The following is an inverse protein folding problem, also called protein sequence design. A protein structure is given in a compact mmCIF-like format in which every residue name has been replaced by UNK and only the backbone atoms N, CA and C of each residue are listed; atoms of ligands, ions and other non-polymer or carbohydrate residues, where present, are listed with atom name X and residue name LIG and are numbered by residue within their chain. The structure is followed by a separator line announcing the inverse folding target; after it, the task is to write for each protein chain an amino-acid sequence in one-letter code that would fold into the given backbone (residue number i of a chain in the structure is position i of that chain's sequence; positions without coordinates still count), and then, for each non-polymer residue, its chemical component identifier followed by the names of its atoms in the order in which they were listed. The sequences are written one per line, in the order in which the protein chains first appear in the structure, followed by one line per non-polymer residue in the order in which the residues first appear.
data_IF_473266549388
#
_entry.id   IF_473266549388
#
_cell.length_a   1.000
_cell.length_b   1.000
_cell.length_c   1.000
_cell.angle_alpha   90.00
_cell.angle_beta   90.00
_cell.angle_gamma   90.00
#
_symmetry.space_group_name_H-M   'P 1'
#
loop_
_entity.id
_entity.type
_entity.pdbx_description
1 polymer ?
#
# COMPACT_ATOMS: atom_id res chain seq x y z
N UNK A 1 -8.35 -18.82 32.71
CA UNK A 1 -8.02 -18.04 31.74
C UNK A 1 -7.22 -16.93 31.69
N UNK A 2 -6.28 -17.16 31.48
CA UNK A 2 -4.57 -16.47 31.03
C UNK A 2 -5.47 -15.80 29.50
N UNK A 3 -5.46 -14.72 30.19
CA UNK A 3 -5.00 -13.35 29.23
C UNK A 3 -3.64 -13.30 28.44
N UNK A 4 -3.87 -13.92 26.85
CA UNK A 4 -2.63 -13.62 26.22
C UNK A 4 -2.42 -11.92 26.08
N UNK A 5 -1.85 -11.47 26.39
CA UNK A 5 -1.54 -9.74 26.40
C UNK A 5 -0.34 -10.15 25.16
N UNK A 6 -0.99 -10.13 23.34
CA UNK A 6 -0.67 -10.18 22.39
C UNK A 6 -0.09 -8.72 21.98
N UNK A 7 1.33 -8.37 22.50
CA UNK A 7 1.95 -7.20 22.58
C UNK A 7 1.11 -6.49 21.05
N UNK A 8 2.05 -5.50 21.37
CA UNK A 8 1.22 -4.39 19.90
C UNK A 8 3.33 -4.04 19.76
N UNK A 9 3.56 -4.94 18.87
CA UNK A 9 4.82 -5.36 18.61
C UNK A 9 4.63 -5.60 17.38
N UNK A 10 4.16 -6.01 16.74
CA UNK A 10 3.78 -6.09 15.03
C UNK A 10 3.09 -5.30 14.42
N UNK A 11 3.97 -3.49 15.14
CA UNK A 11 4.15 -2.68 14.19
C UNK A 11 5.60 -3.33 13.21
N UNK A 12 4.89 -3.96 12.35
CA UNK A 12 6.03 -4.42 11.38
C UNK A 12 6.86 -3.67 10.44
N UNK A 13 8.43 -3.64 11.73
CA UNK A 13 9.11 -2.77 11.21
C UNK A 13 9.71 -3.26 9.07
N UNK A 14 9.31 -2.20 8.75
CA UNK A 14 9.15 -2.58 7.21
C UNK A 14 10.77 -2.90 7.13
N UNK A 15 11.44 -3.91 7.38
CA UNK A 15 12.84 -4.26 6.87
C UNK A 15 12.86 -3.94 4.94
N UNK A 16 13.77 -2.60 4.68
CA UNK A 16 13.45 -3.03 3.19
C UNK A 16 15.48 -3.16 3.25
N UNK A 17 15.25 -4.09 2.64
CA UNK A 17 16.75 -4.62 2.58
C UNK A 17 17.68 -3.71 1.20
N UNK A 18 18.38 -3.40 2.24
CA UNK A 18 19.28 -2.14 1.36
C UNK A 18 20.62 -3.28 0.02
N UNK A 19 20.35 -3.43 -0.85
CA UNK A 19 21.27 -4.16 -1.83
C UNK A 19 22.39 -3.38 -1.99
N UNK A 20 23.53 -3.49 -1.89
CA UNK A 20 25.04 -2.89 -2.25
C UNK A 20 24.82 -2.66 -3.59
N UNK A 21 25.06 -1.26 -3.93
CA UNK A 21 25.31 -0.90 -5.42
C UNK A 21 27.15 -0.85 -5.66
N UNK A 22 27.36 -1.52 -6.69
CA UNK A 22 28.39 -1.92 -7.08
C UNK A 22 29.34 -0.51 -7.51
N UNK A 23 30.55 0.30 -7.02
CA UNK A 23 30.88 0.96 -7.37
C UNK A 23 31.35 0.62 -8.70
N UNK A 24 31.22 1.66 -10.06
CA UNK A 24 31.99 1.45 -11.41
C UNK A 24 32.89 3.08 -12.09
N UNK A 25 34.06 3.15 -11.96
CA UNK A 25 34.73 4.46 -12.37
C UNK A 25 34.65 4.82 -13.53
N UNK A 26 33.63 5.94 -14.29
CA UNK A 26 34.21 5.92 -15.35
C UNK A 26 34.54 7.45 -16.05
N UNK A 27 35.26 7.99 -16.86
CA UNK A 27 35.79 9.30 -16.71
C UNK A 27 35.00 10.94 -16.93
N UNK A 28 35.43 11.44 -16.02
CA UNK A 28 34.50 12.96 -16.64
C UNK A 28 35.08 13.65 -17.82
N UNK A 29 34.13 14.10 -19.00
CA UNK A 29 34.04 14.63 -20.10
C UNK A 29 33.01 15.46 -20.01
N UNK A 30 34.09 16.83 -19.42
CA UNK A 30 33.47 17.92 -19.93
C UNK A 30 32.65 18.71 -20.88
N UNK A 31 31.24 19.51 -20.47
CA UNK A 31 31.11 20.81 -21.47
C UNK A 31 30.29 22.33 -20.71
N UNK A 32 30.27 23.12 -21.46
CA UNK A 32 30.14 24.19 -20.79
C UNK A 32 29.04 25.28 -20.19
N UNK A 33 29.07 25.79 -19.51
CA UNK A 33 27.92 26.29 -18.85
C UNK A 33 27.47 27.18 -19.42
N UNK A 34 26.51 27.19 -19.73
CA UNK A 34 25.11 28.58 -19.98
C UNK A 34 24.38 29.03 -18.95
N UNK A 35 24.65 30.15 -18.58
CA UNK A 35 24.35 30.86 -17.38
C UNK A 35 22.87 31.42 -18.14
N UNK A 36 21.55 31.43 -17.24
CA UNK A 36 20.52 32.12 -18.08
C UNK A 36 19.76 32.66 -16.77
N UNK A 37 19.55 33.14 -15.89
CA UNK A 37 18.91 33.41 -14.47
C UNK A 37 17.85 33.41 -14.73
N UNK A 38 17.17 33.24 -13.79
CA UNK A 38 15.59 33.86 -13.18
C UNK A 38 15.81 33.92 -11.94
N UNK A 39 15.89 34.90 -10.78
CA UNK A 39 15.06 34.88 -9.63
C UNK A 39 13.78 35.22 -9.37
N UNK A 40 13.02 34.31 -8.62
CA UNK A 40 11.91 34.43 -7.94
C UNK A 40 12.35 34.21 -6.46
N UNK A 41 12.78 34.95 -5.96
CA UNK A 41 13.23 34.80 -4.24
C UNK A 41 11.67 35.17 -3.68
N UNK A 42 10.86 33.68 -3.71
CA UNK A 42 10.02 33.76 -2.12
C UNK A 42 10.71 33.40 -1.06
N UNK A 43 11.17 34.62 -0.21
CA UNK A 43 11.56 33.93 1.10
C UNK A 43 10.73 33.45 1.69
N UNK A 44 10.38 32.72 2.02
CA UNK A 44 9.75 31.58 3.02
C UNK A 44 10.76 31.74 4.35
N UNK A 45 10.48 32.55 5.25
CA UNK A 45 11.71 32.66 6.46
C UNK A 45 11.46 31.39 7.15
N UNK A 46 12.16 30.03 7.01
CA UNK A 46 12.63 29.01 7.23
C UNK A 46 13.78 29.85 8.45
N UNK A 47 13.35 29.55 9.53
CA UNK A 47 14.57 29.76 10.62
C UNK A 47 15.42 28.86 10.36
N UNK A 48 16.86 28.97 10.06
CA UNK A 48 17.86 28.56 9.42
C UNK A 48 18.16 27.16 11.05
N UNK A 49 18.11 25.80 10.53
CA UNK A 49 17.79 24.85 11.44
C UNK A 49 19.15 25.37 12.51
N UNK A 50 19.03 25.25 13.64
CA UNK A 50 20.09 25.34 14.93
C UNK A 50 21.27 24.66 14.29
N UNK A 51 22.98 24.95 14.13
CA UNK A 51 24.03 24.23 13.98
C UNK A 51 23.81 22.62 14.57
N UNK A 52 24.27 22.06 13.72
CA UNK A 52 24.06 20.47 13.90
C UNK A 52 25.52 20.38 14.87
N UNK A 53 25.56 20.63 16.41
CA UNK A 53 27.00 19.93 17.48
C UNK A 53 27.24 19.01 16.93
N UNK A 54 28.80 18.81 15.99
CA UNK A 54 29.27 17.64 15.86
C UNK A 54 30.38 17.70 16.51
N UNK A 55 29.98 17.66 18.04
CA UNK A 55 30.94 17.74 18.97
C UNK A 55 31.57 15.50 18.88
N UNK A 56 31.86 15.04 17.73
CA UNK A 56 33.06 13.63 17.71
C UNK A 56 32.34 12.54 17.59
N UNK A 57 30.70 13.05 18.46
CA UNK A 57 30.03 11.77 18.55
C UNK A 57 28.97 11.48 17.44
N UNK A 58 29.14 10.12 16.46
CA UNK A 58 27.91 9.65 15.59
C UNK A 58 27.03 10.71 15.83
N UNK A 59 26.58 11.52 14.83
CA UNK A 59 25.05 11.69 15.03
C UNK A 59 24.37 11.00 14.94
N UNK A 60 23.48 11.04 16.26
CA UNK A 60 22.29 10.59 16.64
C UNK A 60 21.01 10.99 15.98
N UNK A 61 20.91 10.07 14.88
CA UNK A 61 19.81 10.03 14.51
C UNK A 61 18.53 9.45 15.26
N UNK A 62 17.66 10.43 15.44
CA UNK A 62 16.61 10.77 16.15
C UNK A 62 15.56 11.80 15.76
N UNK A 63 14.04 11.07 16.14
CA UNK A 63 12.89 11.83 15.33
C UNK A 63 13.36 13.20 15.87
N UNK A 64 12.99 14.18 15.17
CA UNK A 64 12.28 16.03 14.85
C UNK A 64 11.12 15.99 15.85
N UNK A 65 11.11 17.26 15.98
CA UNK A 65 9.62 17.78 16.45
C UNK A 65 8.71 18.33 15.16
N UNK A 66 7.41 17.51 15.42
CA UNK A 66 6.17 17.49 14.70
C UNK A 66 5.12 18.41 15.00
N UNK A 67 5.57 19.63 15.93
CA UNK A 67 4.29 20.46 16.65
C UNK A 67 3.58 21.58 15.32
N UNK A 68 4.38 21.40 14.34
CA UNK A 68 3.42 22.29 12.82
C UNK A 68 3.67 21.22 12.06
N UNK A 69 3.16 19.95 12.07
CA UNK A 69 2.95 18.93 11.02
C UNK A 69 1.24 18.92 11.40
N UNK A 70 1.17 18.72 9.84
CA UNK A 70 -0.47 18.31 9.69
C UNK A 70 -0.72 17.79 8.64
N UNK A 71 -1.14 16.97 8.73
CA UNK A 71 -1.33 16.20 7.50
C UNK A 71 -1.99 16.19 6.42
N UNK A 72 -2.01 15.92 4.93
CA UNK A 72 -3.10 16.18 4.33
C UNK A 72 -3.29 15.35 3.52
N UNK A 73 -4.35 14.98 3.61
CA UNK A 73 -5.40 13.64 3.07
C UNK A 73 -5.11 13.88 1.54
N UNK A 74 -4.85 12.69 0.28
CA UNK A 74 -4.65 12.99 -0.68
C UNK A 74 -5.45 11.53 -1.17
N UNK A 75 -7.12 11.64 -1.38
CA UNK A 75 -7.40 10.39 -2.14
C UNK A 75 -6.98 9.35 -2.54
N UNK A 76 -7.03 8.10 -2.71
CA UNK A 76 -6.33 7.65 -3.93
C UNK A 76 -7.06 7.18 -5.41
N UNK A 77 -6.27 7.56 -6.11
CA UNK A 77 -6.75 6.72 -7.65
C UNK A 77 -7.67 5.92 -7.47
N UNK A 78 -9.24 5.10 -8.28
CA UNK A 78 -9.79 3.78 -7.75
C UNK A 78 -8.94 2.31 -8.33
N UNK A 79 -9.12 1.21 -8.07
CA UNK A 79 -9.01 0.00 -8.35
C UNK A 79 -9.63 -0.28 -9.89
N UNK A 80 -8.43 -1.10 -10.40
CA UNK A 80 -8.80 -2.01 -11.10
C UNK A 80 -9.41 -0.89 -12.73
N UNK A 81 -8.47 0.01 -12.86
CA UNK A 81 -8.47 1.41 -14.09
C UNK A 81 -8.67 0.68 -15.48
N UNK A 82 -8.19 -0.53 -15.85
CA UNK A 82 -7.62 -1.25 -16.99
C UNK A 82 -6.74 0.01 -17.74
N UNK A 83 -5.77 0.57 -17.34
CA UNK A 83 -4.84 1.30 -17.88
C UNK A 83 -3.88 0.92 -18.19
N UNK A 84 -3.68 -0.38 -17.73
CA UNK A 84 -2.04 -0.95 -17.65
C UNK A 84 -2.51 -2.34 -18.18
N UNK A 85 -1.78 -2.50 -18.94
CA UNK A 85 -1.31 -4.54 -19.50
C UNK A 85 -0.51 -5.02 -18.67
N UNK A 86 -0.65 -6.33 -18.55
CA UNK A 86 0.58 -7.16 -17.28
C UNK A 86 2.03 -6.63 -17.91
N UNK A 87 2.31 -6.39 -18.75
CA UNK A 87 3.58 -6.08 -19.85
C UNK A 87 3.90 -4.28 -18.84
N UNK A 88 3.42 -3.45 -19.43
CA UNK A 88 3.29 -2.53 -18.53
C UNK A 88 3.61 -2.13 -17.39
N UNK A 89 2.84 -3.12 -16.25
CA UNK A 89 3.17 -3.05 -15.30
C UNK A 89 4.53 -3.30 -14.48
N UNK A 90 4.71 -4.42 -15.13
CA UNK A 90 5.97 -5.03 -15.24
C UNK A 90 7.19 -3.96 -15.24
N UNK A 91 7.08 -3.57 -16.15
CA UNK A 91 8.11 -2.16 -17.14
C UNK A 91 7.99 -1.02 -15.82
N UNK A 92 6.72 -0.61 -15.88
CA UNK A 92 6.81 0.73 -14.88
C UNK A 92 7.21 0.28 -13.41
N UNK A 93 7.03 -0.89 -12.62
CA UNK A 93 7.80 -1.30 -11.68
C UNK A 93 9.38 -1.57 -11.40
N UNK A 94 9.47 -1.98 -12.88
CA UNK A 94 10.83 -1.69 -12.64
C UNK A 94 11.78 -0.87 -12.85
N UNK A 95 11.05 0.12 -13.42
CA UNK A 95 11.74 1.46 -14.01
C UNK A 95 11.53 2.47 -12.71
N UNK A 96 10.95 1.78 -12.09
CA UNK A 96 10.97 2.96 -10.84
C UNK A 96 11.42 2.84 -9.48
N UNK A 97 12.18 1.44 -9.64
CA UNK A 97 12.88 1.05 -8.33
C UNK A 97 14.54 0.91 -9.14
N UNK A 98 15.32 1.63 -8.27
CA UNK A 98 16.71 1.20 -8.87
C UNK A 98 17.61 0.03 -8.29
N UNK A 99 17.27 -0.88 -9.65
CA UNK A 99 17.64 -2.44 -8.83
C UNK A 99 19.28 -2.50 -10.01
N UNK A 100 19.62 -3.73 -9.91
CA UNK A 100 20.95 -4.34 -10.59
C UNK A 100 20.53 -4.79 -11.97
N UNK A 101 20.65 -3.74 -12.83
CA UNK A 101 20.06 -4.70 -14.31
C UNK A 101 19.04 -3.79 -14.77
N UNK A 102 18.41 -3.15 -14.25
CA UNK A 102 17.46 -1.83 -14.84
C UNK A 102 17.92 -1.21 -16.36
N UNK A 103 17.38 -1.61 -17.39
CA UNK A 103 17.46 -0.75 -18.28
C UNK A 103 16.78 0.12 -18.60
N UNK A 104 18.08 1.24 -18.06
CA UNK A 104 17.44 3.00 -18.59
C UNK A 104 16.99 3.39 -19.32
N UNK A 105 17.45 2.71 -20.79
CA UNK A 105 17.02 3.07 -22.17
C UNK A 105 15.48 2.80 -22.58
N UNK A 106 15.03 1.26 -22.14
CA UNK A 106 14.01 1.00 -22.17
C UNK A 106 12.90 1.42 -21.06
N UNK A 107 13.67 2.06 -19.99
CA UNK A 107 12.48 2.73 -19.18
C UNK A 107 12.41 4.79 -19.37
N UNK A 108 13.36 5.18 -20.26
CA UNK A 108 13.04 6.57 -20.75
C UNK A 108 12.72 6.15 -21.98
N UNK A 109 12.78 5.34 -22.72
CA UNK A 109 11.31 4.78 -23.74
C UNK A 109 10.20 4.83 -23.43
N UNK A 110 9.68 4.26 -22.18
CA UNK A 110 8.53 3.52 -21.39
C UNK A 110 7.64 5.00 -21.08
N UNK A 111 8.60 5.95 -20.27
CA UNK A 111 7.98 6.99 -19.77
C UNK A 111 7.97 8.00 -20.90
N UNK A 112 8.58 8.09 -21.90
CA UNK A 112 8.33 9.15 -22.89
C UNK A 112 7.44 8.38 -24.63
N UNK A 113 6.94 7.25 -23.88
CA UNK A 113 5.86 7.21 -25.01
C UNK A 113 4.53 7.35 -24.68
N UNK A 114 3.61 8.04 -25.68
CA UNK A 114 2.51 8.35 -25.79
C UNK A 114 1.59 7.32 -25.55
N UNK A 115 1.84 5.85 -25.84
CA UNK A 115 0.35 4.98 -25.85
C UNK A 115 0.90 4.73 -24.30
N UNK A 116 1.89 4.97 -23.50
CA UNK A 116 1.96 4.44 -21.92
C UNK A 116 1.20 5.70 -21.18
N UNK A 117 1.37 6.55 -21.54
CA UNK A 117 1.00 7.85 -20.88
C UNK A 117 -0.24 7.36 -19.80
N UNK A 118 -1.15 6.58 -20.08
CA UNK A 118 -2.42 6.77 -18.91
C UNK A 118 -2.19 5.04 -18.48
N UNK A 119 -1.08 4.16 -18.42
CA UNK A 119 -1.00 3.71 -17.63
C UNK A 119 0.46 4.44 -16.58
N UNK A 120 1.12 5.19 -16.97
CA UNK A 120 2.25 6.00 -16.19
C UNK A 120 1.22 6.58 -14.89
N UNK A 121 0.11 7.65 -15.69
CA UNK A 121 -0.41 8.53 -14.95
C UNK A 121 -1.18 7.60 -14.12
N UNK A 122 -2.01 6.36 -14.36
CA UNK A 122 -2.49 5.79 -13.35
C UNK A 122 -1.39 5.69 -11.89
N UNK A 123 -0.20 4.74 -12.24
CA UNK A 123 0.54 4.29 -11.22
C UNK A 123 1.76 4.95 -10.67
N UNK A 124 1.49 5.42 -11.37
CA UNK A 124 3.21 6.39 -10.94
C UNK A 124 2.89 8.11 -10.74
N UNK A 125 2.47 8.79 -9.46
CA UNK A 125 2.34 10.03 -9.22
C UNK A 125 3.46 10.58 -8.04
N UNK A 126 3.23 11.83 -8.16
CA UNK A 126 3.96 12.83 -7.49
C UNK A 126 2.98 13.22 -6.17
N UNK A 127 3.59 13.21 -4.72
CA UNK A 127 2.86 13.48 -3.51
C UNK A 127 2.10 14.92 -3.68
N UNK A 128 2.37 15.84 -5.04
CA UNK A 128 1.25 16.74 -5.22
C UNK A 128 0.41 16.69 -5.91
N UNK A 129 -0.11 15.53 -6.79
CA UNK A 129 -1.31 15.04 -7.67
C UNK A 129 -2.14 15.43 -6.69
N UNK A 130 -3.29 15.85 -7.16
CA UNK A 130 -4.76 15.61 -6.81
C UNK A 130 -5.49 14.09 -6.02
N UNK A 131 -4.94 12.98 -7.01
CA UNK A 131 -4.73 11.61 -6.74
C UNK A 131 -3.88 10.83 -6.70
N UNK A 132 -3.52 10.29 -5.82
CA UNK A 132 -2.30 9.13 -5.47
C UNK A 132 -2.19 8.33 -6.45
N UNK A 133 -1.44 7.75 -7.20
CA UNK A 133 -1.66 6.34 -8.29
C UNK A 133 -1.08 5.18 -6.79
N UNK A 134 -0.53 4.19 -7.92
CA UNK A 134 0.01 2.90 -6.83
C UNK A 134 0.83 3.46 -6.13
N UNK A 135 2.11 4.03 -7.02
CA UNK A 135 3.45 4.71 -6.66
C UNK A 135 3.19 5.82 -6.46
N UNK A 136 3.92 6.41 -5.53
CA UNK A 136 4.01 7.74 -4.83
C UNK A 136 5.43 8.53 -4.79
N UNK A 137 5.92 9.75 -5.62
CA UNK A 137 7.21 9.84 -5.68
C UNK A 137 6.94 11.31 -4.50
N UNK A 138 7.98 11.94 -3.65
CA UNK A 138 8.55 13.13 -3.03
C UNK A 138 9.49 14.04 -3.79
N UNK A 139 10.22 13.44 -4.74
CA UNK A 139 11.30 13.55 -5.26
C UNK A 139 12.39 13.01 -4.97
N UNK A 140 12.37 12.88 -3.30
CA UNK A 140 13.64 12.27 -3.18
C UNK A 140 13.95 10.62 -2.95
N UNK A 141 12.62 10.11 -2.92
CA UNK A 141 11.78 8.66 -2.71
C UNK A 141 10.87 8.43 -3.52
N UNK A 142 10.44 7.35 -3.74
CA UNK A 142 9.23 6.02 -4.14
C UNK A 142 8.79 5.69 -3.53
N UNK A 143 7.45 5.52 -3.07
CA UNK A 143 6.78 4.45 -1.77
C UNK A 143 5.33 3.91 -2.43
N UNK A 144 5.08 3.22 -2.10
CA UNK A 144 3.62 2.60 -2.88
C UNK A 144 2.89 2.95 -2.16
N UNK A 145 1.28 3.05 -2.81
CA UNK A 145 0.17 3.86 -1.58
C UNK A 145 -0.38 3.19 -0.95
N UNK A 146 0.30 2.70 0.04
CA UNK A 146 -0.07 1.53 0.75
C UNK A 146 -1.68 2.35 1.73
N UNK A 147 -1.74 3.21 2.05
CA UNK A 147 -2.79 4.21 2.53
C UNK A 147 -3.93 4.32 1.54
N UNK A 148 -3.60 4.45 0.89
CA UNK A 148 -4.70 4.40 -1.02
C UNK A 148 -4.99 2.96 -0.78
N UNK A 149 -4.39 1.86 -0.52
CA UNK A 149 -4.68 0.98 -0.67
C UNK A 149 -5.58 0.11 0.48
N UNK A 150 -5.61 1.07 1.43
CA UNK A 150 -6.68 0.13 2.76
C UNK A 150 -7.81 1.30 2.39
N UNK A 151 -7.56 2.01 1.99
CA UNK A 151 -8.64 3.11 1.94
C UNK A 151 -9.60 2.47 1.23
N UNK A 152 -8.93 2.29 -0.24
CA UNK A 152 -9.96 1.28 -1.56
C UNK A 152 -10.29 -0.04 -0.60
N UNK A 153 -9.47 -1.38 -0.33
CA UNK A 153 -9.94 -1.94 -0.16
C UNK A 153 -11.15 -1.63 1.23
N UNK A 154 -11.45 -0.96 1.94
CA UNK A 154 -12.25 -0.76 2.88
C UNK A 154 -13.27 0.31 2.29
N UNK A 155 -13.04 0.40 1.30
CA UNK A 155 -14.53 1.07 0.89
C UNK A 155 -14.46 2.90 1.32
N UNK A 156 -13.78 3.48 2.08
CA UNK A 156 -13.72 4.59 2.58
C UNK A 156 -12.52 5.31 2.19
N UNK A 157 -12.58 6.58 1.30
CA UNK A 157 -11.38 6.96 0.85
C UNK A 157 -11.62 8.88 0.64
N UNK A 158 -12.42 9.26 2.17
CA UNK A 158 -12.90 10.12 2.85
C UNK A 158 -11.35 10.46 3.88
N UNK A 159 -11.44 12.14 3.95
CA UNK A 159 -10.24 12.49 4.90
C UNK A 159 -10.16 11.93 6.21
N UNK A 160 -11.38 11.41 6.94
CA UNK A 160 -11.30 10.59 8.04
C UNK A 160 -11.59 9.29 8.19
N UNK A 161 -11.47 8.36 6.70
CA UNK A 161 -10.78 7.17 6.89
C UNK A 161 -10.04 6.59 7.49
N UNK A 162 -10.10 5.29 7.44
CA UNK A 162 -8.72 4.54 7.96
C UNK A 162 -7.57 4.85 6.81
N UNK A 163 -7.86 4.16 5.64
CA UNK A 163 -6.48 5.27 5.18
C UNK A 163 -5.52 6.30 4.98
N UNK A 164 -7.19 7.79 5.49
CA UNK A 164 -6.11 8.88 5.66
C UNK A 164 -5.31 8.83 6.90
N UNK A 165 -5.84 8.05 8.38
CA UNK A 165 -5.36 7.98 9.68
C UNK A 165 -3.89 6.84 9.10
N UNK A 166 -3.51 6.13 7.97
CA UNK A 166 -2.52 5.52 7.85
C UNK A 166 -1.39 6.47 7.18
N UNK A 167 -2.16 7.04 6.60
CA UNK A 167 -0.96 7.97 5.49
C UNK A 167 -0.98 9.59 6.72
N UNK A 168 -1.59 9.69 7.22
CA UNK A 168 -1.28 10.73 8.32
C UNK A 168 -0.03 10.15 9.22
N UNK A 169 -0.15 8.58 9.90
CA UNK A 169 0.63 8.25 10.68
C UNK A 169 2.36 8.19 9.59
N UNK A 170 2.12 7.85 8.20
CA UNK A 170 3.50 7.33 7.80
C UNK A 170 4.00 9.56 7.25
N UNK A 171 3.13 10.18 7.05
CA UNK A 171 3.73 11.36 7.11
C UNK A 171 4.03 12.13 8.02
N UNK A 172 3.54 11.29 9.34
CA UNK A 172 4.27 12.23 10.30
C UNK A 172 5.64 11.58 10.95
N UNK A 173 5.81 10.14 10.87
CA UNK A 173 7.29 9.63 10.46
C UNK A 173 8.51 10.08 9.22
N UNK A 174 8.06 10.19 8.32
CA UNK A 174 8.80 11.32 7.10
C UNK A 174 9.69 12.56 8.02
N UNK A 175 8.37 13.20 8.28
CA UNK A 175 8.47 14.24 8.47
C UNK A 175 9.02 14.84 10.02
N UNK A 176 9.18 13.34 10.92
CA UNK A 176 10.09 13.44 12.01
C UNK A 176 11.48 13.40 11.90
N UNK A 177 11.75 12.60 10.71
CA UNK A 177 13.34 11.89 10.78
C UNK A 177 13.64 11.89 9.06
N UNK A 178 13.34 13.00 8.35
CA UNK A 178 13.50 13.34 6.53
C UNK A 178 15.29 14.18 6.70
N UNK A 179 14.84 15.45 7.94
CA UNK A 179 15.92 16.20 7.78
C UNK A 179 16.85 15.98 9.06
N UNK A 180 16.40 15.13 10.14
CA UNK A 180 17.38 14.54 11.52
C UNK A 180 17.95 13.36 10.98
N UNK A 181 17.21 12.31 10.11
CA UNK A 181 18.14 11.21 9.50
C UNK A 181 18.47 11.50 7.85
N UNK A 182 19.57 12.40 7.55
CA UNK A 182 19.56 12.21 5.63
C UNK A 182 20.07 10.72 5.72
N UNK A 183 19.50 10.35 4.15
CA UNK A 183 20.11 9.45 3.15
C UNK A 183 21.09 9.99 2.22
N UNK A 184 22.16 9.81 2.24
CA UNK A 184 23.22 9.92 1.04
C UNK A 184 22.86 9.04 -0.30
N UNK A 185 23.00 9.86 -1.10
CA UNK A 185 22.79 8.75 -2.34
C UNK A 185 23.44 7.79 -2.35
N UNK A 186 24.97 7.92 -2.08
CA UNK A 186 25.58 6.65 -2.26
C UNK A 186 25.83 6.32 -0.66
N UNK A 187 24.86 5.82 0.23
CA UNK A 187 24.48 5.49 1.45
C UNK A 187 25.03 3.51 0.69
N UNK A 188 25.39 3.04 1.86
CA UNK A 188 25.75 1.31 1.90
C UNK A 188 24.44 0.88 2.44
N UNK A 189 23.74 1.45 2.71
CA UNK A 189 22.41 1.12 3.56
C UNK A 189 22.32 1.32 5.12
N UNK A 190 23.60 1.41 6.11
CA UNK A 190 23.49 2.27 7.31
C UNK A 190 22.60 3.51 7.37
N UNK A 191 22.95 4.75 6.59
CA UNK A 191 21.97 5.54 7.07
C UNK A 191 20.38 5.22 6.57
N UNK A 192 19.97 4.64 5.60
CA UNK A 192 18.84 3.74 5.68
C UNK A 192 18.18 3.22 7.05
N UNK A 193 19.22 2.24 6.78
CA UNK A 193 19.17 2.08 8.48
C UNK A 193 18.31 2.37 9.41
N UNK A 194 19.43 3.86 9.81
CA UNK A 194 18.96 4.73 10.78
C UNK A 194 18.01 5.90 10.55
N UNK A 195 17.59 5.84 9.59
CA UNK A 195 16.44 6.39 8.87
C UNK A 195 15.03 5.62 9.54
N UNK A 196 14.58 4.63 9.10
CA UNK A 196 13.86 3.15 9.42
C UNK A 196 13.69 3.34 10.76
N UNK A 197 14.69 3.09 11.57
CA UNK A 197 14.87 3.35 13.17
C UNK A 197 14.80 4.55 13.40
N UNK A 198 14.74 5.53 12.95
CA UNK A 198 14.15 6.97 13.34
C UNK A 198 12.08 6.91 13.79
N UNK A 199 12.08 6.29 12.00
CA UNK A 199 10.91 6.46 11.82
C UNK A 199 9.99 5.64 12.82
N UNK A 200 10.66 4.25 13.11
CA UNK A 200 10.07 3.60 14.20
C UNK A 200 10.01 3.89 15.61
N UNK A 201 11.22 4.89 16.18
CA UNK A 201 11.26 5.44 17.42
C UNK A 201 10.18 6.78 17.46
N UNK A 202 10.05 7.70 16.03
CA UNK A 202 8.96 8.80 15.77
C UNK A 202 7.25 8.28 16.21
N UNK A 203 7.15 6.73 15.70
CA UNK A 203 6.00 6.44 16.04
C UNK A 203 5.58 5.92 17.25
N UNK A 204 6.93 5.53 17.99
CA UNK A 204 6.38 5.25 19.43
C UNK A 204 6.31 6.84 20.39
N UNK A 205 6.70 8.01 19.92
CA UNK A 205 7.07 9.25 20.36
C UNK A 205 6.03 10.53 19.78
N UNK A 206 6.68 11.30 19.35
CA UNK A 206 6.36 12.35 18.75
C UNK A 206 5.04 11.94 17.76
N UNK A 207 5.07 10.95 16.90
CA UNK A 207 4.05 10.70 16.22
C UNK A 207 2.80 9.33 16.75
N UNK A 208 2.86 9.25 18.10
CA UNK A 208 2.13 8.21 18.38
C UNK A 208 0.57 8.36 18.28
N UNK A 209 0.14 9.20 18.52
CA UNK A 209 -1.37 9.82 18.54
C UNK A 209 -1.89 9.52 17.13
N UNK A 210 -1.23 9.77 15.61
CA UNK A 210 -1.32 9.36 14.57
C UNK A 210 -1.06 7.92 14.75
N UNK A 211 0.06 7.18 14.96
CA UNK A 211 0.48 5.22 15.14
C UNK A 211 -0.95 5.21 15.40
N UNK A 212 -1.44 5.63 16.43
CA UNK A 212 -2.68 4.83 17.17
C UNK A 212 -4.01 5.16 16.83
N UNK A 213 -4.05 5.96 16.14
CA UNK A 213 -4.89 6.41 14.67
C UNK A 213 -4.99 5.78 13.85
N UNK A 214 -3.96 4.86 13.03
CA UNK A 214 -4.02 4.16 12.32
C UNK A 214 -4.19 2.55 12.06
N UNK A 215 -4.40 2.37 13.79
CA UNK A 215 -4.95 1.16 14.67
C UNK A 215 -5.92 0.82 14.07
N UNK A 216 -7.01 1.63 13.08
CA UNK A 216 -7.92 0.67 12.42
C UNK A 216 -7.41 -0.28 11.59
N UNK A 217 -6.13 -0.08 10.88
CA UNK A 217 -6.13 -1.20 9.34
C UNK A 217 -5.94 -2.35 10.43
N UNK A 218 -5.44 -2.43 11.43
CA UNK A 218 -4.86 -3.97 11.73
C UNK A 218 -5.81 -5.25 11.49
N UNK A 219 -6.96 -5.09 11.90
CA UNK A 219 -7.83 -5.75 11.96
C UNK A 219 -7.86 -6.18 9.78
N UNK A 220 -8.12 -5.39 9.37
CA UNK A 220 -7.85 -5.37 7.79
C UNK A 220 -6.75 -5.72 6.99
N UNK A 221 -5.83 -5.91 7.60
CA UNK A 221 -4.25 -6.23 6.88
C UNK A 221 -3.94 -7.35 7.67
N UNK A 222 -4.50 -7.84 8.63
CA UNK A 222 -4.43 -9.42 8.72
C UNK A 222 -4.25 -10.57 7.95
N UNK A 223 -4.16 -11.88 8.22
CA UNK A 223 -4.06 -12.63 7.15
C UNK A 223 -5.54 -12.95 7.22
N UNK A 224 -6.04 -12.88 5.95
CA UNK A 224 -8.01 -13.17 5.73
C UNK A 224 -8.35 -12.00 5.93
N UNK A 225 -8.17 -10.81 6.51
CA UNK A 225 -8.64 -9.53 6.22
C UNK A 225 -8.60 -8.77 4.81
N UNK A 226 -9.59 -8.05 4.62
CA UNK A 226 -10.17 -7.53 3.62
C UNK A 226 -8.80 -6.66 2.97
N UNK A 227 -8.12 -6.23 3.34
CA UNK A 227 -7.16 -5.45 2.93
C UNK A 227 -5.65 -6.40 2.90
N UNK A 228 -5.80 -7.81 3.10
CA UNK A 228 -4.52 -8.77 3.21
C UNK A 228 -3.58 -8.12 2.15
N UNK A 229 -4.41 -7.74 0.86
CA UNK A 229 -3.99 -8.29 -0.41
C UNK A 229 -2.65 -6.71 -0.11
N UNK A 230 -3.18 -5.61 0.56
CA UNK A 230 -2.53 -4.13 0.68
C UNK A 230 -0.46 -4.83 1.19
N UNK A 231 -0.69 -6.15 2.35
CA UNK A 231 0.43 -5.89 2.70
C UNK A 231 0.60 -7.19 1.76
N UNK A 232 1.47 -7.53 0.68
CA UNK A 232 1.86 -8.74 -0.10
C UNK A 232 2.98 -9.33 0.83
N UNK A 233 3.14 -10.34 0.85
CA UNK A 233 4.17 -10.76 1.25
C UNK A 233 5.52 -11.04 0.19
N UNK A 234 6.23 -9.88 0.27
CA UNK A 234 7.03 -9.44 -0.50
C UNK A 234 8.40 -8.94 0.06
N UNK A 235 9.69 -8.88 0.11
CA UNK A 235 10.23 -7.93 0.41
C UNK A 235 11.23 -7.31 -0.76
N UNK A 236 10.86 -7.96 -1.92
CA UNK A 236 11.27 -6.87 -2.98
C UNK A 236 10.40 -5.68 -3.66
N UNK A 237 10.83 -4.63 -3.25
CA UNK A 237 10.11 -3.11 -3.64
C UNK A 237 9.33 -3.49 -5.33
N UNK A 238 10.44 -4.07 -6.08
CA UNK A 238 10.23 -3.85 -7.30
C UNK A 238 8.62 -4.93 -7.36
N UNK A 239 8.47 -6.00 -7.08
CA UNK A 239 7.42 -6.67 -6.92
C UNK A 239 6.31 -6.31 -6.44
N UNK A 240 6.45 -6.04 -4.98
CA UNK A 240 5.51 -4.73 -4.13
C UNK A 240 4.92 -3.80 -4.86
N UNK A 241 5.64 -3.05 -5.72
CA UNK A 241 5.46 -1.87 -6.98
C UNK A 241 4.72 -2.29 -7.86
N UNK A 242 5.08 -3.75 -8.35
CA UNK A 242 4.04 -4.60 -9.47
C UNK A 242 2.78 -4.86 -9.26
N UNK A 243 2.91 -5.58 -7.89
CA UNK A 243 1.37 -5.91 -7.29
C UNK A 243 0.31 -4.65 -6.68
N UNK A 244 1.04 -3.81 -6.65
CA UNK A 244 0.26 -2.16 -6.52
C UNK A 244 -0.22 -1.52 -8.06
N UNK A 245 0.79 -1.41 -8.88
CA UNK A 245 0.42 -1.17 -9.46
C UNK A 245 -0.93 -1.63 -10.77
N UNK A 246 -1.13 -3.11 -10.74
CA UNK A 246 -1.93 -4.39 -11.34
C UNK A 246 -2.85 -3.91 -10.24
N UNK A 247 -3.17 -3.85 -8.80
CA UNK A 247 -3.88 -3.51 -8.52
C UNK A 247 -4.88 -1.95 -8.69
N UNK A 248 -4.53 -0.82 -8.96
CA UNK A 248 -4.91 0.35 -8.85
C UNK A 248 -5.36 0.50 -10.67
N UNK A 249 -4.16 -0.02 -11.43
CA UNK A 249 -4.16 0.24 -12.66
C UNK A 249 -4.40 -0.66 -13.76
N UNK A 250 -4.15 -2.46 -13.37
CA UNK A 250 -4.53 -3.31 -13.85
C UNK A 250 -5.90 -3.61 -14.15
N UNK A 251 -6.30 -4.69 -15.17
CA UNK A 251 -7.60 -5.00 -15.01
C UNK A 251 -7.74 -6.35 -13.73
N UNK A 252 -9.06 -6.42 -13.52
CA UNK A 252 -9.25 -7.86 -12.49
C UNK A 252 -8.78 -8.82 -14.10
N UNK A 253 -7.64 -9.55 -13.62
CA UNK A 253 -7.27 -10.72 -14.52
C UNK A 253 -8.98 -11.22 -14.86
N UNK A 254 -9.23 -11.12 -16.12
CA UNK A 254 -10.52 -12.04 -16.46
C UNK A 254 -10.31 -13.54 -16.42
N UNK A 255 -11.29 -13.29 -15.45
CA UNK A 255 -11.06 -14.72 -14.54
C UNK A 255 -11.50 -15.69 -15.92
N UNK A 256 -10.71 -16.33 -16.63
CA UNK A 256 -10.70 -16.90 -17.66
C UNK A 256 -11.60 -18.26 -17.56
N UNK A 257 -12.77 -17.82 -17.45
CA UNK A 257 -14.25 -18.43 -17.00
C UNK A 257 -13.81 -19.54 -16.35
N UNK A 258 -13.39 -20.01 -14.90
CA UNK A 258 -13.39 -20.71 -14.37
C UNK A 258 -15.09 -21.45 -14.18
N UNK A 259 -16.00 -20.91 -14.93
CA UNK A 259 -17.30 -21.37 -15.21
C UNK A 259 -17.30 -22.53 -16.35
N UNK A 260 -16.29 -22.69 -16.59
CA UNK A 260 -15.83 -24.19 -17.33
C UNK A 260 -16.67 -25.58 -16.98
N UNK A 261 -17.63 -25.77 -17.36
CA UNK A 261 -19.02 -26.31 -16.85
C UNK A 261 -18.18 -27.79 -16.46
N UNK A 262 -18.43 -28.42 -15.30
CA UNK A 262 -18.38 -29.72 -14.38
C UNK A 262 -19.74 -30.20 -15.08
N UNK A 263 -20.95 -29.43 -15.44
CA UNK A 263 -22.10 -30.32 -16.73
C UNK A 263 -21.40 -31.46 -17.62
N UNK A 264 -20.53 -32.32 -17.50
CA UNK A 264 -20.14 -33.58 -18.12
C UNK A 264 -21.33 -34.82 -18.00
N UNK A 265 -22.33 -34.28 -18.69
CA UNK A 265 -23.49 -34.95 -19.12
C UNK A 265 -22.56 -36.65 -18.85
N UNK A 266 -23.48 -36.97 -17.50
CA UNK A 266 -24.23 -38.69 -17.98
C UNK A 266 -25.11 -39.31 -18.93
N UNK A 267 -24.20 -38.85 -20.69
CA UNK A 267 -24.65 -39.85 -20.99
C UNK A 267 -23.60 -41.02 -21.47
N UNK A 268 -23.68 -41.97 -21.27
CA UNK A 268 -23.46 -43.10 -21.42
C UNK A 268 -25.01 -44.34 -21.17
N UNK A 269 -25.69 -43.99 -22.65
CA UNK A 269 -26.79 -44.72 -23.31
C UNK A 269 -25.98 -46.00 -23.84
N UNK A 270 -26.92 -47.09 -23.36
CA UNK A 270 -27.00 -48.35 -24.20
C UNK A 270 -25.45 -48.76 -24.88
N UNK A 271 -24.97 -50.23 -23.71
CA UNK A 271 -25.35 -51.58 -24.71
C UNK A 271 -24.33 -52.62 -23.69
N UNK A 272 -25.03 -53.92 -23.85
CA UNK A 272 -24.34 -55.15 -23.45
C UNK A 272 -23.58 -55.97 -22.10
N UNK A 273 -24.46 -56.72 -21.83
CA UNK A 273 -24.15 -58.28 -21.24
C UNK A 273 -24.11 -58.15 -19.57
N UNK A 274 -25.01 -58.70 -19.15
CA UNK A 274 -24.92 -60.06 -18.35
C UNK A 274 -23.39 -60.41 -17.28
N UNK A 275 -23.43 -60.11 -16.55
CA UNK A 275 -23.47 -61.24 -15.41
C UNK A 275 -23.01 -60.65 -13.94
N UNK A 276 -23.99 -61.63 -12.75
CA UNK A 276 -24.19 -61.26 -11.73
C UNK A 276 -22.96 -61.38 -10.51
N UNK A 277 -22.67 -60.78 -9.86
CA UNK A 277 -22.12 -61.21 -8.22
C UNK A 277 -23.16 -60.66 -7.30
N UNK A 278 -23.35 -61.05 -6.65
CA UNK A 278 -24.63 -60.90 -5.08
C UNK A 278 -23.20 -60.91 -4.21
N UNK A 279 -23.27 -59.64 -3.11
CA UNK A 279 -22.71 -59.89 -1.70
C UNK A 279 -23.28 -58.73 -1.07
N UNK A 280 -24.50 -58.47 -0.31
CA UNK A 280 -24.57 -58.49 0.83
C UNK A 280 -23.65 -57.26 1.60
N UNK A 281 -23.65 -56.24 2.29
CA UNK A 281 -23.77 -56.17 3.36
C UNK A 281 -24.86 -54.93 4.01
N UNK A 282 -25.18 -55.48 5.48
CA UNK A 282 -26.35 -54.62 6.09
C UNK A 282 -26.61 -53.50 6.42
N UNK A 283 -27.82 -53.27 6.63
CA UNK A 283 -28.57 -52.21 7.11
C UNK A 283 -27.78 -51.96 8.67
N UNK A 284 -27.78 -50.73 9.36
CA UNK A 284 -27.90 -49.84 10.16
C UNK A 284 -28.71 -48.30 10.53
N UNK A 285 -30.15 -48.43 10.78
CA UNK A 285 -30.79 -47.29 10.70
C UNK A 285 -30.31 -46.85 12.46
N UNK A 286 -30.44 -45.28 12.76
CA UNK A 286 -31.05 -44.38 13.54
C UNK A 286 -31.49 -43.52 13.57
N UNK A 287 -32.63 -43.16 13.04
CA UNK A 287 -33.41 -42.30 13.75
C UNK A 287 -33.27 -40.89 14.08
N UNK A 288 -34.05 -39.93 13.20
CA UNK A 288 -34.86 -38.72 14.08
C UNK A 288 -35.10 -37.88 14.98
N UNK A 289 -34.38 -36.31 14.63
CA UNK A 289 -35.34 -35.59 15.47
C UNK A 289 -35.34 -34.56 14.62
N UNK A 290 -37.14 -34.34 14.32
CA UNK A 290 -37.62 -32.80 13.77
C UNK A 290 -37.60 -32.16 15.22
N UNK A 291 -37.51 -30.50 14.55
CA UNK A 291 -37.89 -29.87 15.91
C UNK A 291 -38.32 -28.97 14.94
N UNK A 292 -39.76 -28.04 15.41
CA UNK A 292 -40.81 -27.05 14.61
C UNK A 292 -40.12 -25.88 14.79
N UNK A 293 -40.31 -25.02 13.54
CA UNK A 293 -40.45 -23.80 13.65
C UNK A 293 -41.68 -23.61 13.70
N UNK A 294 -41.88 -22.44 14.49
CA UNK A 294 -42.88 -21.72 15.07
C UNK A 294 -42.82 -20.31 14.28
N UNK A 295 -43.81 -19.86 13.79
CA UNK A 295 -44.77 -18.58 13.83
C UNK A 295 -44.29 -17.75 14.78
N UNK A 296 -43.56 -16.26 14.85
CA UNK A 296 -44.60 -15.43 15.22
C UNK A 296 -44.18 -13.75 14.24
N UNK A 297 -45.07 -13.58 14.26
CA UNK A 297 -45.37 -12.12 13.10
C UNK A 297 -45.52 -11.33 14.26
N UNK A 298 -44.92 -9.57 14.41
CA UNK A 298 -45.40 -8.69 14.68
C UNK A 298 -45.12 -7.39 13.94
N UNK A 299 -46.34 -6.63 13.57
CA UNK A 299 -46.28 -5.38 13.56
C UNK A 299 -46.19 -4.68 14.26
N UNK A 300 -45.07 -2.91 14.06
CA UNK A 300 -45.95 -1.61 14.02
C UNK A 300 -45.24 -0.87 14.72
N UNK A 301 -45.44 0.48 13.84
CA UNK A 301 -45.57 1.64 14.15
C UNK A 301 -44.70 2.24 15.29
N UNK A 302 -43.62 3.61 15.25
CA UNK A 302 -44.23 4.58 15.52
C UNK A 302 -42.87 5.77 15.34
N UNK A 303 -43.34 6.55 14.42
CA UNK A 303 -42.73 7.83 14.41
C UNK A 303 -43.04 8.62 15.39
N UNK A 304 -42.19 10.09 16.14
CA UNK A 304 -42.56 11.44 15.64
C UNK A 304 -41.25 12.39 15.68
N UNK A 305 -41.56 13.36 14.88
CA UNK A 305 -41.14 14.38 14.41
C UNK A 305 -40.94 15.41 15.71
N UNK A 306 -39.73 16.03 15.80
CA UNK A 306 -39.75 17.24 16.75
C UNK A 306 -39.12 17.96 15.79
N UNK A 307 -39.21 19.04 15.26
CA UNK A 307 -38.40 20.37 15.22
C UNK A 307 -38.95 21.54 15.89
N UNK A 308 -37.56 22.33 16.33
CA UNK A 308 -38.21 23.57 16.34
C UNK A 308 -36.84 24.65 15.82
N UNK A 309 -37.16 25.42 15.42
CA UNK A 309 -37.21 26.47 14.82
C UNK A 309 -36.11 27.83 15.64
N UNK A 310 -35.15 27.93 14.88
CA UNK A 310 -34.79 29.78 15.18
C UNK A 310 -34.47 30.35 16.54
N UNK A 311 -33.78 31.07 16.37
CA UNK A 311 -33.39 32.24 17.43
C UNK A 311 -32.18 32.61 17.95
N UNK A 312 -31.64 33.15 16.95
CA UNK A 312 -29.85 34.10 17.54
C UNK A 312 -29.39 34.75 15.72
#
# INVERSE_FOLDING_TARGET
MKKIALGLTSVVAFVMSAVGGCSSDEPAAGSPDNDSGVSETSTVDRKAPPPVQTDGGDAVCAPGDVASFKPIWKAPSGFNQKLCTPEQVKLLADCVWSHPGRDDAACKTFFNSSVNKACVGCGYTSTSSAKLGAIVSNNTSVAVNYAGCVAQKLGDVTANGCGAKVQAAALCRDEACVDACPVPDDDTGKAFEAFLKCQDDAATSVCQSYADAAACADDALSDGGVAADCNPDTTDFGERAAIYVELFCGGLASDAGTDGGSDAATQTDASVDDAAVDASIDDAATTDAATPDADDAATATDAPADAPADGG
#
